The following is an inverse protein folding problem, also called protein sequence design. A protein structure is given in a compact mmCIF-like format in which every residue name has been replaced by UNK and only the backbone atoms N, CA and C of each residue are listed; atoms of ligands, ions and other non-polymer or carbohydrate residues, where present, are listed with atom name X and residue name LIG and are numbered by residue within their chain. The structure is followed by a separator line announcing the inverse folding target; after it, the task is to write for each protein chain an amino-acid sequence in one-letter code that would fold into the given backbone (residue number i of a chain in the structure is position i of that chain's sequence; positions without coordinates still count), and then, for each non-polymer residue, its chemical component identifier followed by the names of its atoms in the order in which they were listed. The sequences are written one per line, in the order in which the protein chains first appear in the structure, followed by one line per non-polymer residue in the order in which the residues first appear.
data_IF_525112194430
#
_entry.id   IF_525112194430
#
_cell.length_a   1.000
_cell.length_b   1.000
_cell.length_c   1.000
_cell.angle_alpha   90.00
_cell.angle_beta   90.00
_cell.angle_gamma   90.00
#
_symmetry.space_group_name_H-M   'P 1'
#
loop_
_entity.id
_entity.type
_entity.pdbx_description
1 polymer ?
#
# COMPACT_ATOMS: atom_id res chain seq x y z
N UNK A 1 33.29 6.08 24.70
CA UNK A 1 32.97 5.76 23.39
C UNK A 1 33.79 6.52 21.98
N UNK A 2 34.40 5.46 21.82
CA UNK A 2 35.47 5.99 20.52
C UNK A 2 34.83 6.21 19.28
N UNK A 3 34.73 7.40 18.96
CA UNK A 3 33.97 8.07 17.27
C UNK A 3 34.76 7.51 16.35
N UNK A 4 33.94 7.11 15.45
CA UNK A 4 33.99 5.97 14.48
C UNK A 4 33.53 6.16 13.11
N UNK A 5 33.77 6.10 11.79
CA UNK A 5 32.51 5.79 10.64
C UNK A 5 31.22 6.11 10.86
N UNK A 6 30.34 6.64 10.11
CA UNK A 6 29.03 6.61 10.34
C UNK A 6 28.35 7.47 11.37
N UNK A 7 29.36 8.00 12.46
CA UNK A 7 28.55 8.64 13.56
C UNK A 7 28.32 9.93 13.09
N UNK A 8 27.38 11.30 13.59
CA UNK A 8 26.93 11.75 13.68
C UNK A 8 27.26 13.05 14.72
N UNK A 9 28.11 14.04 14.93
CA UNK A 9 28.46 15.08 15.34
C UNK A 9 27.87 16.30 15.38
N UNK A 10 27.69 16.94 16.81
CA UNK A 10 27.30 18.33 16.82
C UNK A 10 28.50 18.68 17.15
N UNK A 11 28.88 20.01 16.28
CA UNK A 11 30.65 20.71 16.80
C UNK A 11 29.84 22.20 17.25
N UNK A 12 30.15 22.96 18.45
CA UNK A 12 29.54 23.58 18.83
C UNK A 12 31.13 24.66 19.22
N UNK A 13 31.83 25.76 18.45
CA UNK A 13 33.16 26.49 18.95
C UNK A 13 32.56 27.77 19.27
N UNK A 14 33.24 28.48 20.58
CA UNK A 14 33.43 29.84 20.55
C UNK A 14 34.48 30.38 21.06
N UNK A 15 34.64 31.78 20.52
CA UNK A 15 35.69 32.55 20.99
C UNK A 15 35.73 33.25 21.90
N UNK A 16 36.03 33.07 22.99
CA UNK A 16 36.38 33.99 24.21
C UNK A 16 37.31 35.66 24.34
N UNK A 17 36.21 36.58 23.60
CA UNK A 17 37.49 37.75 22.94
C UNK A 17 37.52 38.67 24.51
N UNK A 18 38.60 38.47 25.38
CA UNK A 18 38.69 39.41 26.63
C UNK A 18 38.55 40.71 26.83
N UNK A 19 38.90 41.06 25.50
CA UNK A 19 38.22 42.51 25.42
C UNK A 19 36.85 43.43 25.13
N UNK A 20 35.85 42.37 24.97
CA UNK A 20 34.47 42.19 25.17
C UNK A 20 33.44 42.04 26.19
N UNK A 21 34.16 40.65 26.59
CA UNK A 21 33.16 40.14 28.00
C UNK A 21 32.28 39.21 27.29
N UNK A 22 31.82 39.02 26.07
CA UNK A 22 31.01 38.26 25.35
C UNK A 22 31.97 37.29 24.45
N UNK A 23 31.32 36.08 24.14
CA UNK A 23 31.54 34.55 23.49
C UNK A 23 30.69 34.80 22.20
N UNK A 24 32.08 35.11 21.11
CA UNK A 24 31.30 35.27 19.95
C UNK A 24 31.30 33.50 19.55
N UNK A 25 30.28 32.94 18.90
CA UNK A 25 29.82 31.85 18.07
C UNK A 25 30.70 32.29 16.33
N UNK A 26 31.17 30.92 16.43
CA UNK A 26 31.88 30.96 15.11
C UNK A 26 30.66 29.97 14.26
N UNK A 27 29.56 30.65 14.18
CA UNK A 27 29.02 30.26 13.16
C UNK A 27 28.56 29.34 11.81
N UNK A 28 30.13 29.98 11.22
CA UNK A 28 30.50 28.79 10.18
C UNK A 28 31.01 27.77 10.40
N UNK A 29 31.46 27.27 11.66
CA UNK A 29 32.11 26.25 12.46
C UNK A 29 30.53 25.38 12.95
N UNK A 30 29.56 25.98 13.37
CA UNK A 30 28.68 25.13 14.16
C UNK A 30 27.67 24.51 13.17
N UNK A 31 27.52 23.37 13.83
CA UNK A 31 26.76 22.12 12.54
C UNK A 31 26.46 20.85 12.97
N UNK A 32 25.59 20.31 12.34
CA UNK A 32 26.11 18.65 12.66
C UNK A 32 27.15 18.02 11.16
N UNK A 33 27.71 17.10 11.48
CA UNK A 33 28.73 16.56 10.73
C UNK A 33 29.10 15.12 11.01
N UNK A 34 29.12 14.61 9.86
CA UNK A 34 29.36 13.54 10.15
C UNK A 34 31.08 12.59 9.91
N UNK A 35 31.11 11.87 10.52
CA UNK A 35 32.62 11.39 10.21
C UNK A 35 32.53 10.31 9.34
N UNK A 36 33.26 10.71 8.48
CA UNK A 36 33.85 9.91 7.21
C UNK A 36 34.18 8.58 6.91
N UNK A 37 34.02 7.43 6.13
CA UNK A 37 34.73 6.19 5.93
C UNK A 37 36.13 6.27 6.32
N UNK A 38 37.07 7.00 6.19
CA UNK A 38 38.23 7.85 6.49
C UNK A 38 38.50 8.16 7.95
N UNK A 39 37.69 8.16 8.61
CA UNK A 39 37.67 8.97 10.44
C UNK A 39 37.60 9.79 10.36
N UNK A 40 37.80 11.22 9.37
CA UNK A 40 37.61 11.86 8.99
C UNK A 40 36.26 13.16 9.18
N UNK A 41 36.55 14.14 9.98
CA UNK A 41 35.33 15.04 9.64
C UNK A 41 35.34 16.50 8.95
N UNK A 42 34.73 16.20 7.90
CA UNK A 42 35.02 17.78 7.46
C UNK A 42 34.29 18.73 7.61
N UNK A 43 35.07 19.92 7.98
CA UNK A 43 34.61 21.27 8.30
C UNK A 43 35.29 22.47 7.86
N UNK A 44 34.19 23.41 7.29
CA UNK A 44 34.48 24.48 6.50
C UNK A 44 35.48 24.97 7.33
N UNK A 45 36.35 25.77 6.73
CA UNK A 45 37.67 26.26 7.28
C UNK A 45 38.59 25.42 7.55
N UNK A 46 38.46 24.91 8.77
CA UNK A 46 39.09 23.74 9.18
C UNK A 46 39.92 22.51 8.42
N UNK A 47 38.99 22.25 7.30
CA UNK A 47 39.59 20.91 5.95
C UNK A 47 39.04 19.73 7.16
N UNK A 48 39.66 18.93 6.51
CA UNK A 48 39.56 17.02 7.47
C UNK A 48 40.43 17.45 9.07
N UNK A 49 39.31 17.26 10.04
CA UNK A 49 39.84 16.81 11.36
C UNK A 49 39.93 15.60 11.90
N UNK A 50 40.74 14.89 11.79
CA UNK A 50 40.84 13.49 12.17
C UNK A 50 39.83 13.22 13.96
N UNK A 51 38.68 12.18 13.87
CA UNK A 51 37.70 11.84 14.66
C UNK A 51 38.04 10.44 15.10
N UNK A 52 38.17 9.63 14.29
CA UNK A 52 38.42 8.39 14.83
C UNK A 52 39.78 7.79 15.69
N UNK A 53 39.47 7.33 16.39
CA UNK A 53 39.72 6.52 17.39
C UNK A 53 40.01 7.32 18.76
N UNK A 54 39.13 8.66 18.68
CA UNK A 54 39.20 9.72 19.38
C UNK A 54 38.02 9.83 20.04
N UNK A 55 38.32 10.29 21.98
CA UNK A 55 37.00 10.78 22.29
C UNK A 55 36.22 11.70 21.86
N UNK A 56 34.87 12.19 22.11
CA UNK A 56 34.32 13.64 22.03
C UNK A 56 35.30 14.87 22.70
N UNK A 57 35.70 14.95 23.28
CA UNK A 57 37.05 15.49 24.16
C UNK A 57 38.24 15.83 23.27
N UNK A 58 38.53 14.67 22.99
CA UNK A 58 39.92 14.66 22.28
C UNK A 58 39.58 15.51 20.67
N UNK A 59 38.41 15.41 20.61
CA UNK A 59 38.27 15.97 18.82
C UNK A 59 38.50 17.57 19.14
N UNK A 60 37.45 17.94 20.46
CA UNK A 60 37.06 19.03 20.66
C UNK A 60 38.32 20.19 20.92
N UNK A 61 39.49 19.16 21.41
CA UNK A 61 40.59 19.59 21.79
C UNK A 61 41.33 19.81 19.99
N UNK A 62 41.13 19.04 19.98
CA UNK A 62 42.15 18.79 18.23
C UNK A 62 41.46 19.96 17.42
N UNK A 63 40.36 20.18 17.48
CA UNK A 63 39.26 21.62 16.91
C UNK A 63 39.81 22.90 17.07
N UNK A 64 40.34 23.03 18.70
CA UNK A 64 40.49 23.93 19.46
C UNK A 64 41.91 24.10 18.86
N UNK A 65 42.75 23.73 18.82
CA UNK A 65 44.30 23.62 18.21
C UNK A 65 44.27 24.00 17.06
N UNK A 66 43.32 23.47 15.81
CA UNK A 66 43.70 23.22 14.46
C UNK A 66 43.17 24.39 13.98
N UNK A 67 42.51 25.50 14.39
CA UNK A 67 41.63 26.39 14.44
C UNK A 67 42.58 28.11 15.29
N UNK A 68 43.26 27.08 16.33
CA UNK A 68 44.44 28.23 16.60
C UNK A 68 45.29 28.11 15.49
N UNK A 69 45.99 27.28 15.34
CA UNK A 69 46.90 27.87 13.97
C UNK A 69 46.40 28.49 12.31
N UNK A 70 45.65 28.02 11.85
CA UNK A 70 44.77 28.17 11.04
C UNK A 70 44.30 29.70 11.43
N UNK A 71 43.84 30.18 11.87
CA UNK A 71 43.39 31.43 12.38
C UNK A 71 44.11 32.44 13.34
N UNK A 72 45.36 32.36 13.37
CA UNK A 72 46.26 33.11 14.01
C UNK A 72 45.91 33.30 15.26
N UNK A 73 44.78 32.67 16.16
CA UNK A 73 44.20 33.16 17.37
C UNK A 73 45.15 33.39 18.62
N UNK A 74 45.21 34.31 19.39
CA UNK A 74 45.88 34.70 20.55
C UNK A 74 45.35 33.53 21.54
N UNK A 75 44.08 33.21 21.64
CA UNK A 75 44.06 32.35 22.59
C UNK A 75 43.34 31.04 22.11
N UNK A 76 43.33 29.98 22.92
CA UNK A 76 42.62 28.54 22.62
C UNK A 76 41.03 28.99 21.98
N UNK A 77 40.37 28.49 21.21
CA UNK A 77 38.90 28.57 21.07
C UNK A 77 38.21 27.65 21.90
N UNK A 78 37.35 27.56 22.25
CA UNK A 78 36.32 26.50 23.44
C UNK A 78 35.34 25.72 22.16
N UNK A 79 35.74 24.38 22.01
CA UNK A 79 35.06 23.16 21.01
C UNK A 79 34.38 22.47 21.79
N UNK A 80 33.04 22.85 21.83
CA UNK A 80 32.17 21.52 22.06
C UNK A 80 31.93 20.45 20.90
N UNK A 81 31.88 19.08 21.56
CA UNK A 81 31.13 18.21 20.38
C UNK A 81 30.70 17.28 21.14
N UNK A 82 29.34 16.73 20.47
CA UNK A 82 28.19 15.98 21.25
C UNK A 82 27.64 14.86 19.94
N UNK A 83 27.62 13.83 20.26
CA UNK A 83 27.65 12.65 19.42
C UNK A 83 26.10 12.84 19.24
N UNK A 84 25.43 13.01 18.01
CA UNK A 84 23.68 13.04 17.76
C UNK A 84 23.42 11.79 17.12
N UNK A 85 23.52 11.15 16.90
CA UNK A 85 23.59 9.80 16.23
C UNK A 85 24.80 8.67 16.27
N UNK A 86 24.76 7.50 17.02
CA UNK A 86 25.96 6.55 16.59
C UNK A 86 25.43 5.85 15.57
N UNK A 87 26.77 5.39 15.31
CA UNK A 87 26.90 4.59 14.25
C UNK A 87 25.83 3.14 14.75
N UNK A 88 24.67 2.68 13.44
CA UNK A 88 24.24 1.15 13.66
C UNK A 88 24.87 0.13 13.98
N UNK A 89 23.90 -0.29 14.22
CA UNK A 89 24.52 -1.89 14.51
C UNK A 89 23.57 -2.84 13.68
N UNK A 90 23.75 -3.81 13.09
CA UNK A 90 22.80 -4.97 12.95
C UNK A 90 22.09 -6.39 13.38
N UNK A 91 21.64 -6.55 13.73
CA UNK A 91 20.74 -7.68 14.37
C UNK A 91 20.13 -8.75 12.97
N UNK A 92 20.79 -9.97 13.21
CA UNK A 92 20.44 -11.00 12.03
C UNK A 92 20.13 -12.25 13.19
N UNK A 93 19.51 -13.23 12.05
CA UNK A 93 19.38 -14.59 12.78
C UNK A 93 17.81 -14.68 13.57
N UNK A 94 17.80 -15.68 14.28
CA UNK A 94 16.41 -15.99 14.94
C UNK A 94 16.13 -14.96 16.00
N UNK A 95 15.86 -13.53 15.26
CA UNK A 95 15.24 -12.47 16.17
C UNK A 95 14.05 -12.09 15.25
N UNK A 96 12.96 -11.59 16.40
CA UNK A 96 11.45 -11.25 16.12
C UNK A 96 11.69 -10.13 14.68
N UNK A 97 12.44 -9.19 14.72
CA UNK A 97 12.68 -8.24 13.74
C UNK A 97 13.89 -8.15 13.29
N UNK A 98 14.52 -8.53 12.51
CA UNK A 98 16.27 -8.72 12.13
C UNK A 98 16.23 -7.06 11.40
N UNK A 99 17.53 -6.54 11.70
CA UNK A 99 17.48 -4.80 10.56
C UNK A 99 18.69 -4.57 11.19
N UNK A 100 18.41 -2.90 11.08
CA UNK A 100 19.40 -2.05 11.53
C UNK A 100 18.87 -1.30 12.57
N UNK A 101 19.46 -1.16 13.83
CA UNK A 101 19.19 -0.59 15.20
C UNK A 101 20.02 0.49 15.27
N UNK A 102 19.94 1.80 16.36
CA UNK A 102 20.77 2.78 16.56
C UNK A 102 21.37 1.90 17.85
N UNK A 103 22.77 2.24 17.92
CA UNK A 103 23.27 1.94 18.88
C UNK A 103 22.98 2.95 20.15
N UNK A 104 23.26 2.86 21.49
CA UNK A 104 23.15 3.53 22.25
C UNK A 104 24.30 3.30 23.50
N UNK A 105 25.32 3.97 24.06
CA UNK A 105 26.28 3.96 24.79
C UNK A 105 25.81 3.18 26.06
N UNK A 106 26.63 2.05 26.59
CA UNK A 106 26.55 1.25 27.56
C UNK A 106 25.37 -0.18 27.17
N UNK A 107 24.79 0.15 26.17
CA UNK A 107 24.14 -1.41 25.27
C UNK A 107 24.80 -2.75 25.26
N UNK A 108 23.96 -3.29 26.38
CA UNK A 108 24.34 -4.91 25.95
C UNK A 108 23.81 -6.01 24.83
N UNK A 109 24.57 -7.13 24.52
CA UNK A 109 24.01 -7.66 23.10
C UNK A 109 22.76 -8.01 23.99
N UNK A 110 22.64 -8.74 25.75
CA UNK A 110 20.54 -8.80 25.55
C UNK A 110 19.90 -7.02 26.02
N UNK A 111 20.39 -6.22 25.53
CA UNK A 111 19.56 -5.08 25.24
C UNK A 111 19.34 -5.15 23.55
N UNK A 112 20.45 -5.30 22.98
CA UNK A 112 20.36 -5.56 21.29
C UNK A 112 19.76 -6.40 21.27
N UNK A 113 19.45 -7.39 21.51
CA UNK A 113 18.42 -8.73 21.57
C UNK A 113 16.96 -8.14 21.33
N UNK A 114 16.89 -7.17 22.53
CA UNK A 114 15.62 -6.89 23.10
C UNK A 114 15.17 -6.26 22.14
N UNK A 115 15.99 -4.93 21.72
CA UNK A 115 15.68 -3.94 20.72
C UNK A 115 15.10 -4.67 19.19
N UNK A 116 15.62 -5.53 19.09
CA UNK A 116 15.41 -6.74 18.31
C UNK A 116 13.47 -7.42 18.54
N UNK A 117 12.71 -7.12 18.98
CA UNK A 117 11.62 -7.67 19.71
C UNK A 117 12.03 -9.17 20.45
N UNK A 118 13.67 -9.61 20.87
CA UNK A 118 13.68 -10.58 21.05
C UNK A 118 13.88 -11.76 20.19
N UNK A 119 13.95 -13.31 20.81
CA UNK A 119 14.51 -14.48 19.77
C UNK A 119 13.01 -14.89 19.45
N UNK A 120 13.49 -15.60 17.94
CA UNK A 120 11.77 -15.73 17.47
C UNK A 120 11.18 -17.19 18.46
N UNK A 121 10.20 -17.85 19.05
CA UNK A 121 9.70 -18.20 19.36
C UNK A 121 8.88 -19.46 18.59
N UNK A 122 9.29 -20.58 19.06
CA UNK A 122 8.97 -22.01 17.99
C UNK A 122 7.32 -21.91 17.78
N UNK A 123 6.52 -21.38 19.09
CA UNK A 123 4.92 -20.44 18.79
C UNK A 123 4.74 -19.46 17.76
N UNK A 124 5.71 -18.47 17.52
CA UNK A 124 5.25 -17.64 16.86
C UNK A 124 5.60 -17.80 15.02
N UNK A 125 6.62 -19.63 14.94
CA UNK A 125 6.10 -20.04 13.78
C UNK A 125 5.28 -20.74 13.24
N UNK A 126 4.50 -21.45 14.38
CA UNK A 126 3.12 -22.08 14.20
C UNK A 126 2.31 -20.86 13.79
N UNK A 127 2.04 -19.92 14.67
CA UNK A 127 1.08 -18.98 14.32
C UNK A 127 0.89 -18.16 13.11
N UNK A 128 2.12 -18.36 12.56
CA UNK A 128 2.88 -17.35 11.08
C UNK A 128 2.17 -18.46 10.26
N UNK A 129 2.39 -19.68 10.23
CA UNK A 129 2.01 -21.11 9.28
C UNK A 129 0.78 -21.28 9.29
N UNK A 130 -0.20 -20.63 10.51
CA UNK A 130 -1.61 -20.45 10.63
C UNK A 130 -2.29 -19.55 9.79
N UNK A 131 -1.76 -17.96 10.40
CA UNK A 131 -2.19 -17.13 9.34
C UNK A 131 -2.39 -16.86 8.08
N UNK A 132 -1.35 -17.83 7.13
CA UNK A 132 -1.51 -18.66 5.76
C UNK A 132 -2.48 -19.45 5.38
N UNK A 133 -2.49 -20.24 6.60
CA UNK A 133 -4.09 -21.30 6.48
C UNK A 133 -5.09 -20.89 6.01
N UNK A 134 -5.14 -19.65 6.98
CA UNK A 134 -6.66 -18.56 6.74
C UNK A 134 -6.73 -17.96 6.10
N UNK A 135 -5.55 -17.26 5.32
CA UNK A 135 -5.47 -16.28 4.40
C UNK A 135 -5.19 -17.21 2.73
N UNK A 136 -5.66 -18.60 2.93
CA UNK A 136 -5.44 -19.27 1.89
C UNK A 136 -7.24 -19.81 1.55
N UNK A 137 -7.83 -19.64 2.83
CA UNK A 137 -8.90 -19.67 2.83
C UNK A 137 -10.06 -18.27 2.00
N UNK A 138 -9.59 -17.51 2.56
CA UNK A 138 -10.43 -16.33 2.06
C UNK A 138 -9.82 -15.82 0.66
N UNK A 139 -8.68 -16.55 0.33
CA UNK A 139 -8.31 -16.20 -1.06
C UNK A 139 -9.46 -17.53 -1.86
N UNK A 140 -9.60 -18.62 -1.60
CA UNK A 140 -10.21 -19.20 -2.23
C UNK A 140 -11.53 -19.15 -2.24
N UNK A 141 -12.39 -18.55 -1.17
CA UNK A 141 -13.56 -17.59 -1.47
C UNK A 141 -13.81 -16.28 -1.63
N UNK A 142 -12.88 -15.34 -2.33
CA UNK A 142 -12.94 -14.39 -3.09
C UNK A 142 -12.64 -14.71 -4.86
N UNK A 143 -11.80 -15.88 -4.81
CA UNK A 143 -12.03 -16.45 -6.00
C UNK A 143 -13.42 -17.23 -6.70
N UNK A 144 -13.51 -17.35 -5.89
CA UNK A 144 -15.23 -18.16 -5.99
C UNK A 144 -16.35 -17.20 -6.24
N UNK A 145 -16.15 -15.92 -5.45
CA UNK A 145 -16.98 -15.06 -5.87
C UNK A 145 -16.50 -14.28 -7.35
N UNK A 146 -15.25 -14.06 -7.43
CA UNK A 146 -14.99 -13.49 -8.61
C UNK A 146 -15.70 -14.19 -9.88
N UNK A 147 -15.34 -15.52 -9.64
CA UNK A 147 -15.44 -16.86 -11.19
C UNK A 147 -17.71 -16.29 -10.90
N UNK A 148 -18.08 -16.05 -9.98
CA UNK A 148 -19.68 -16.50 -9.93
C UNK A 148 -20.05 -14.69 -10.39
N UNK A 149 -19.48 -13.83 -9.94
CA UNK A 149 -19.81 -12.53 -11.03
C UNK A 149 -19.18 -12.51 -12.15
N UNK A 150 -18.02 -13.21 -12.52
CA UNK A 150 -17.75 -12.72 -14.18
C UNK A 150 -18.87 -13.77 -15.51
N UNK A 151 -19.33 -14.75 -14.32
CA UNK A 151 -19.75 -15.79 -15.00
C UNK A 151 -21.57 -14.99 -15.42
N UNK A 152 -22.36 -14.43 -14.33
CA UNK A 152 -23.17 -13.38 -14.05
C UNK A 152 -22.74 -12.79 -15.34
N UNK A 153 -21.84 -11.59 -15.20
CA UNK A 153 -21.43 -10.38 -16.09
C UNK A 153 -21.93 -10.76 -17.69
N UNK A 154 -21.56 -12.23 -18.04
CA UNK A 154 -21.51 -12.90 -19.32
C UNK A 154 -22.83 -12.85 -19.06
N UNK A 155 -23.74 -13.60 -18.91
CA UNK A 155 -25.49 -14.09 -18.62
C UNK A 155 -25.71 -12.55 -19.01
N UNK A 156 -25.41 -11.62 -18.24
CA UNK A 156 -26.10 -10.25 -18.52
C UNK A 156 -26.18 -9.60 -19.43
N UNK A 157 -24.86 -9.54 -20.27
CA UNK A 157 -24.81 -9.10 -21.40
C UNK A 157 -24.85 -9.73 -22.41
N UNK A 158 -25.52 -11.08 -22.17
CA UNK A 158 -26.69 -11.84 -23.39
C UNK A 158 -27.60 -11.24 -23.16
N UNK A 159 -28.27 -11.21 -22.05
CA UNK A 159 -29.55 -10.72 -21.87
C UNK A 159 -29.58 -9.32 -21.99
N UNK A 160 -28.87 -8.31 -21.87
CA UNK A 160 -29.15 -7.29 -22.65
C UNK A 160 -29.07 -7.37 -23.96
N UNK A 161 -28.50 -7.80 -24.71
CA UNK A 161 -27.93 -7.66 -25.82
C UNK A 161 -29.21 -8.71 -26.68
N UNK A 162 -29.71 -9.60 -25.95
CA UNK A 162 -30.97 -10.72 -26.84
C UNK A 162 -29.90 -11.61 -27.41
N UNK A 163 -29.20 -11.71 -27.13
CA UNK A 163 -28.17 -12.74 -27.38
C UNK A 163 -28.76 -14.75 -27.93
N UNK A 164 -28.25 -15.14 -28.79
CA UNK A 164 -28.91 -16.46 -28.93
C UNK A 164 -27.96 -17.11 -27.47
N UNK A 165 -26.85 -17.25 -26.96
CA UNK A 165 -26.16 -17.54 -26.42
C UNK A 165 -25.01 -16.82 -25.12
N UNK A 166 -24.94 -17.61 -24.29
CA UNK A 166 -23.90 -16.67 -23.56
C UNK A 166 -22.35 -16.94 -24.30
N UNK A 167 -22.09 -15.66 -24.32
CA UNK A 167 -20.62 -15.24 -24.87
C UNK A 167 -19.68 -15.07 -23.13
N UNK A 168 -18.93 -16.28 -22.66
CA UNK A 168 -18.36 -16.14 -21.76
C UNK A 168 -17.03 -15.37 -21.82
N UNK A 169 -16.86 -14.33 -21.13
CA UNK A 169 -15.45 -13.43 -21.10
C UNK A 169 -14.21 -14.10 -21.02
N UNK A 170 -13.30 -13.44 -21.89
CA UNK A 170 -11.86 -14.20 -21.96
C UNK A 170 -11.45 -14.81 -20.71
N UNK A 171 -11.51 -14.04 -19.73
CA UNK A 171 -10.77 -14.90 -18.62
C UNK A 171 -11.54 -15.96 -17.45
N UNK A 172 -12.81 -16.03 -18.02
CA UNK A 172 -13.36 -17.50 -17.72
C UNK A 172 -12.86 -18.52 -19.01
N UNK A 173 -13.04 -18.15 -19.91
CA UNK A 173 -12.42 -19.45 -21.15
C UNK A 173 -11.12 -19.60 -20.83
N UNK A 174 -10.04 -18.55 -20.37
CA UNK A 174 -8.42 -18.74 -19.94
C UNK A 174 -8.40 -19.97 -18.72
N UNK A 175 -9.89 -20.30 -17.63
CA UNK A 175 -9.77 -20.61 -16.87
C UNK A 175 -10.76 -21.86 -16.62
N UNK A 176 -10.98 -22.33 -17.83
CA UNK A 176 -12.26 -23.21 -18.15
C UNK A 176 -11.82 -24.69 -17.40
N UNK A 177 -10.74 -25.41 -17.03
CA UNK A 177 -10.75 -26.37 -16.72
C UNK A 177 -10.73 -26.50 -15.16
N UNK A 178 -11.27 -25.43 -14.60
CA UNK A 178 -11.17 -24.93 -13.28
C UNK A 178 -12.23 -25.50 -12.70
N UNK A 179 -12.52 -26.71 -11.69
CA UNK A 179 -14.02 -27.16 -11.43
C UNK A 179 -14.98 -26.10 -10.78
N UNK A 180 -14.65 -25.15 -10.30
CA UNK A 180 -15.48 -24.32 -9.73
C UNK A 180 -16.45 -23.09 -10.73
N UNK A 181 -15.44 -23.05 -12.44
CA UNK A 181 -15.56 -22.46 -12.98
C UNK A 181 -16.26 -23.08 -14.17
N UNK A 182 -16.39 -23.90 -14.27
CA UNK A 182 -16.45 -25.49 -15.01
C UNK A 182 -18.25 -25.13 -14.29
N UNK A 183 -18.11 -25.69 -13.42
CA UNK A 183 -19.77 -25.51 -12.70
C UNK A 183 -20.83 -23.87 -12.26
N UNK A 184 -19.76 -23.08 -12.43
CA UNK A 184 -20.53 -21.46 -12.22
C UNK A 184 -21.12 -21.42 -13.97
N UNK A 185 -20.28 -21.53 -14.55
CA UNK A 185 -20.39 -21.61 -16.53
C UNK A 185 -21.39 -22.41 -16.69
N UNK A 186 -21.77 -23.85 -16.30
CA UNK A 186 -22.93 -24.48 -16.21
C UNK A 186 -24.20 -23.99 -15.90
N UNK A 187 -24.20 -23.34 -14.21
CA UNK A 187 -25.21 -23.09 -13.61
C UNK A 187 -26.18 -21.66 -14.27
N UNK A 188 -24.74 -20.88 -14.39
CA UNK A 188 -25.77 -19.32 -15.17
C UNK A 188 -25.67 -19.76 -17.05
N UNK A 189 -25.70 -20.79 -17.66
CA UNK A 189 -26.35 -21.40 -18.82
C UNK A 189 -27.63 -21.48 -18.80
N UNK A 190 -27.87 -22.32 -17.72
CA UNK A 190 -28.85 -23.46 -17.15
C UNK A 190 -30.03 -22.33 -17.06
N UNK A 191 -29.39 -21.28 -16.40
CA UNK A 191 -30.56 -20.20 -15.78
C UNK A 191 -31.22 -19.21 -16.91
N UNK A 192 -30.08 -18.66 -17.57
CA UNK A 192 -30.46 -17.69 -18.90
C UNK A 192 -31.23 -18.57 -19.92
N UNK A 193 -31.01 -19.88 -20.18
CA UNK A 193 -31.84 -20.08 -21.05
C UNK A 193 -33.20 -20.43 -20.59
N UNK A 194 -33.61 -20.64 -19.14
CA UNK A 194 -34.98 -20.88 -18.25
C UNK A 194 -35.36 -19.40 -18.46
N UNK A 195 -34.66 -18.18 -18.32
CA UNK A 195 -35.35 -17.36 -18.27
C UNK A 195 -35.85 -17.07 -19.85
N UNK A 196 -34.82 -17.30 -20.90
CA UNK A 196 -35.19 -16.77 -22.03
C UNK A 196 -36.51 -17.79 -22.34
N UNK A 197 -36.69 -18.57 -22.48
CA UNK A 197 -37.96 -19.93 -22.39
C UNK A 197 -39.33 -19.12 -21.81
N UNK A 198 -39.09 -18.96 -20.32
CA UNK A 198 -39.89 -17.98 -19.62
C UNK A 198 -40.62 -17.12 -20.06
N UNK A 199 -39.71 -16.21 -20.48
CA UNK A 199 -39.90 -14.71 -21.11
C UNK A 199 -40.57 -15.07 -22.53
N UNK A 200 -39.95 -16.06 -23.60
CA UNK A 200 -40.80 -16.16 -24.45
C UNK A 200 -42.25 -16.81 -24.62
N UNK A 201 -42.41 -17.48 -23.66
CA UNK A 201 -43.75 -17.99 -23.48
C UNK A 201 -44.89 -16.91 -22.97
N UNK A 202 -44.31 -16.11 -21.78
CA UNK A 202 -44.77 -14.57 -21.53
C UNK A 202 -45.42 -14.01 -22.69
N UNK A 203 -44.56 -13.42 -23.91
CA UNK A 203 -44.56 -12.60 -24.69
C UNK A 203 -45.51 -13.86 -26.13
N UNK A 204 -45.90 -14.68 -25.70
CA UNK A 204 -46.39 -15.79 -26.66
C UNK A 204 -47.78 -15.53 -26.43
N UNK A 205 -48.18 -15.61 -24.61
CA UNK A 205 -49.20 -15.23 -23.81
C UNK A 205 -50.14 -14.10 -24.02
N UNK A 206 -49.07 -12.50 -24.70
CA UNK A 206 -49.37 -11.93 -24.85
C UNK A 206 -49.81 -11.60 -25.89
N UNK A 207 -48.99 -11.93 -26.84
CA UNK A 207 -49.51 -11.71 -28.23
C UNK A 207 -50.83 -12.81 -28.59
N UNK A 208 -51.24 -13.47 -28.10
CA UNK A 208 -52.03 -14.31 -27.96
C UNK A 208 -53.74 -13.47 -27.48
N UNK A 209 -53.32 -12.98 -26.09
CA UNK A 209 -54.36 -12.11 -25.76
C UNK A 209 -54.79 -10.91 -26.58
N UNK A 210 -53.79 -10.09 -27.35
CA UNK A 210 -53.84 -9.44 -28.17
C UNK A 210 -54.73 -9.52 -29.64
N UNK A 211 -54.41 -10.64 -30.08
CA UNK A 211 -55.18 -11.29 -30.99
C UNK A 211 -56.47 -11.59 -30.90
N UNK A 212 -56.35 -12.06 -29.79
CA UNK A 212 -58.23 -12.53 -29.45
C UNK A 212 -59.02 -10.73 -29.42
N UNK A 213 -58.54 -9.58 -28.32
CA UNK A 213 -59.22 -8.43 -28.19
C UNK A 213 -59.06 -7.85 -29.70
N UNK A 214 -58.47 -7.95 -30.60
CA UNK A 214 -58.34 -7.39 -32.07
C UNK A 214 -59.73 -8.02 -32.76
N UNK A 215 -59.77 -9.55 -32.42
CA UNK A 215 -60.88 -10.07 -33.06
C UNK A 215 -62.41 -9.61 -32.42
N UNK A 216 -62.66 -9.45 -31.24
CA UNK A 216 -63.25 -8.93 -30.37
C UNK A 216 -63.83 -7.07 -30.59
N UNK A 217 -63.00 -6.19 -31.04
CA UNK A 217 -62.79 -5.12 -31.40
C UNK A 217 -63.15 -5.00 -33.09
N UNK A 218 -62.83 -5.99 -33.75
CA UNK A 218 -63.32 -6.16 -35.15
C UNK A 218 -65.08 -6.44 -35.11
N UNK A 219 -65.41 -7.35 -34.30
CA UNK A 219 -66.65 -7.91 -33.99
C UNK A 219 -67.47 -6.61 -33.98
N UNK A 220 -67.32 -6.10 -32.78
CA UNK A 220 -67.73 -4.79 -32.10
C UNK A 220 -68.30 -3.80 -33.38
N UNK A 221 -67.00 -3.33 -33.89
CA UNK A 221 -66.72 -2.39 -35.03
C UNK A 221 -67.86 -2.82 -36.20
N UNK A 222 -68.27 -3.95 -36.38
CA UNK A 222 -69.43 -4.42 -37.35
C UNK A 222 -70.38 -4.23 -36.66
N UNK A 223 -71.10 -4.85 -35.45
CA UNK A 223 -71.57 -4.37 -34.57
C UNK A 223 -72.14 -2.85 -34.61
N UNK A 224 -71.36 -2.16 -34.33
CA UNK A 224 -72.17 -0.84 -34.17
C UNK A 224 -72.38 -0.33 -35.52
N UNK A 225 -71.65 -0.53 -36.31
CA UNK A 225 -72.20 -0.61 -38.29
C UNK A 225 -73.41 -0.69 -38.59
N UNK A 226 -73.89 -2.50 -37.99
CA UNK A 226 -75.34 -2.83 -38.07
C UNK A 226 -76.10 -1.80 -37.20
N UNK A 227 -76.06 -1.13 -36.35
CA UNK A 227 -76.82 -0.62 -35.74
C UNK A 227 -77.07 1.47 -36.04
N UNK A 228 -76.19 1.91 -36.71
CA UNK A 228 -76.39 2.85 -37.00
C UNK A 228 -77.04 2.28 -38.57
N UNK A 229 -76.71 1.34 -39.29
CA UNK A 229 -77.74 1.25 -40.57
C UNK A 229 -78.90 1.20 -40.26
N UNK A 230 -79.16 0.57 -39.05
CA UNK A 230 -81.03 0.34 -38.52
C UNK A 230 -81.39 1.67 -37.89
N UNK A 231 -80.63 2.67 -37.21
CA UNK A 231 -80.98 4.01 -37.28
C UNK A 231 -80.90 4.86 -38.39
N UNK A 232 -80.61 4.97 -39.34
CA UNK A 232 -80.53 5.60 -40.77
C UNK A 232 -81.76 4.65 -40.84
N UNK A 233 -82.23 3.75 -41.37
CA UNK A 233 -83.48 3.47 -41.87
C UNK A 233 -84.53 3.69 -41.02
N UNK A 234 -84.67 3.88 -39.23
CA UNK A 234 -85.75 4.71 -39.05
C UNK A 234 -85.68 6.23 -38.56
N UNK A 235 -84.92 6.53 -39.11
CA UNK A 235 -85.36 8.02 -39.65
C UNK A 235 -85.35 8.84 -40.74
N UNK A 236 -86.13 7.47 -41.92
CA UNK A 236 -86.52 7.69 -42.92
C UNK A 236 -88.00 7.82 -43.05
#
# INVERSE_FOLDING_TARGET
YLLGPGDRLSIRVYDLRKNAGEAYPWTALNGEFSVGADGFVSMPILGEVKAADGTTANLAAAIGNTLKQKADLAELPAASVEVIRYRPFYVIGAVQQPGKYEFQPGMTILQAISTAQGIVRESDLYNKKRGVLDSGGELESLRAERISSEAKLSRLSAEVSEASSIQMTDYLTAIATDPHVVKAMRDETLLFNTRKEARLSEINAIEQSRQIYKQELVSLKAKSGTLERQLEISRK
#
